data_IF_670125246490
#
_entry.id   IF_670125246490
#
_cell.length_a   1.000
_cell.length_b   1.000
_cell.length_c   1.000
_cell.angle_alpha   90.00
_cell.angle_beta   90.00
_cell.angle_gamma   90.00
#
_symmetry.space_group_name_H-M   'P 1'
#
loop_
_entity.id
_entity.type
_entity.pdbx_description
1 polymer ?
#
# COMPACT_ATOMS: atom_id res chain seq x y z
N UNK A 1 -7.69 -12.45 21.86
CA UNK A 1 -7.23 -12.58 21.25
C UNK A 1 -7.67 -12.15 19.99
N UNK A 2 -8.35 -10.89 19.97
CA UNK A 2 -9.82 -10.95 19.24
C UNK A 2 -9.66 -10.27 17.83
N UNK A 3 -9.79 -8.78 17.66
CA UNK A 3 -10.23 -8.42 16.41
C UNK A 3 -9.19 -8.07 15.26
N UNK A 4 -8.20 -7.95 15.32
CA UNK A 4 -7.25 -7.77 14.30
C UNK A 4 -6.57 -8.97 13.26
N UNK A 5 -7.10 -9.58 13.93
CA UNK A 5 -6.85 -11.17 12.62
C UNK A 5 -8.23 -11.49 12.36
N UNK A 6 -9.48 -11.39 12.51
CA UNK A 6 -10.32 -11.72 11.97
C UNK A 6 -10.09 -10.31 10.86
N UNK A 7 -10.30 -9.36 11.11
CA UNK A 7 -9.86 -8.06 10.02
C UNK A 7 -8.93 -8.76 9.21
N UNK A 8 -8.09 -9.38 9.51
CA UNK A 8 -6.74 -9.28 8.31
C UNK A 8 -7.43 -10.92 7.53
N UNK A 9 -8.00 -11.54 8.52
CA UNK A 9 -8.52 -12.66 7.53
C UNK A 9 -9.55 -12.42 6.61
N UNK A 10 -10.57 -11.38 6.94
CA UNK A 10 -11.73 -11.04 6.35
C UNK A 10 -11.03 -10.21 4.70
N UNK A 11 -10.03 -9.19 4.60
CA UNK A 11 -9.44 -8.80 3.70
C UNK A 11 -8.54 -10.01 3.01
N UNK A 12 -8.18 -10.50 3.50
CA UNK A 12 -7.28 -11.88 2.99
C UNK A 12 -8.35 -12.57 2.29
N UNK A 13 -9.93 -13.21 2.29
CA UNK A 13 -10.96 -13.65 1.84
C UNK A 13 -11.48 -13.00 1.41
N UNK A 14 -11.08 -11.67 0.69
CA UNK A 14 -12.14 -10.92 -0.16
C UNK A 14 -13.37 -10.72 0.61
N UNK A 15 -13.81 -11.13 1.63
CA UNK A 15 -14.55 -10.93 2.41
C UNK A 15 -15.25 -9.48 3.19
N UNK A 16 -14.40 -8.06 2.24
CA UNK A 16 -15.13 -6.74 2.83
C UNK A 16 -15.37 -5.93 1.59
N UNK A 17 -15.76 -4.46 1.92
CA UNK A 17 -16.05 -3.88 0.50
C UNK A 17 -14.60 -2.99 -0.19
N UNK A 18 -14.85 -2.43 -0.83
CA UNK A 18 -13.96 -1.39 -1.13
C UNK A 18 -14.13 -0.48 -0.32
N UNK A 19 -15.11 0.27 0.31
CA UNK A 19 -15.16 1.26 1.66
C UNK A 19 -14.55 0.93 2.35
N UNK A 20 -14.65 -0.15 3.04
CA UNK A 20 -13.75 -1.15 4.32
C UNK A 20 -12.19 -1.11 3.87
N UNK A 21 -11.33 -1.09 2.74
CA UNK A 21 -10.37 -1.38 2.13
C UNK A 21 -9.82 0.10 2.27
N UNK A 22 -10.43 1.28 1.66
CA UNK A 22 -10.25 2.72 1.77
C UNK A 22 -10.10 2.79 3.31
N UNK A 23 -11.27 2.35 4.19
CA UNK A 23 -11.32 2.93 5.46
C UNK A 23 -9.83 2.12 6.41
N UNK A 24 -9.62 1.09 5.84
CA UNK A 24 -8.63 0.33 6.69
C UNK A 24 -6.76 0.86 6.05
N UNK A 25 -7.31 1.59 5.15
CA UNK A 25 -5.42 2.56 4.54
C UNK A 25 -5.36 3.73 5.84
N UNK A 26 -6.43 3.76 6.60
CA UNK A 26 -5.99 4.87 7.72
C UNK A 26 -5.83 3.98 8.85
N UNK A 27 -5.81 3.29 9.33
CA UNK A 27 -6.05 1.74 10.46
C UNK A 27 -4.30 2.31 10.98
N UNK A 28 -4.51 2.52 12.19
CA UNK A 28 -3.58 2.49 12.99
C UNK A 28 -2.70 1.33 13.70
N UNK A 29 -3.63 0.22 12.92
CA UNK A 29 -2.94 -1.32 12.61
C UNK A 29 -2.20 -1.60 11.68
N UNK A 30 -0.88 -1.74 11.66
CA UNK A 30 0.58 -1.77 10.58
C UNK A 30 -0.39 -2.88 9.75
N UNK A 31 -0.09 -4.03 10.35
CA UNK A 31 -0.87 -4.89 9.33
C UNK A 31 -2.10 -5.10 8.96
N UNK A 32 -3.02 -4.62 9.27
CA UNK A 32 -4.21 -4.35 8.84
C UNK A 32 -4.42 -3.38 7.46
N UNK A 33 -3.28 -2.54 7.42
CA UNK A 33 -2.84 -1.11 6.57
C UNK A 33 -2.46 -1.92 5.68
N UNK A 34 -1.12 -3.04 5.78
CA UNK A 34 -0.10 -3.37 4.91
C UNK A 34 -1.08 -4.96 3.69
N UNK A 35 -2.09 -5.22 4.32
CA UNK A 35 -2.81 -6.26 3.74
C UNK A 35 -4.47 -5.60 3.12
N UNK A 36 -4.53 -4.18 3.55
CA UNK A 36 -5.47 -3.77 2.73
C UNK A 36 -5.04 -3.07 1.11
N UNK A 37 -3.83 -2.59 1.42
CA UNK A 37 -2.69 -2.16 0.17
C UNK A 37 -3.03 -3.23 -0.78
N UNK A 38 -2.28 -4.22 -0.66
CA UNK A 38 -1.69 -5.61 -1.16
C UNK A 38 -3.42 -6.19 -1.75
N UNK A 39 -4.70 -6.48 -1.10
CA UNK A 39 -6.13 -6.48 -1.71
C UNK A 39 -6.53 -5.16 -2.90
N UNK A 40 -6.04 -4.29 -2.71
CA UNK A 40 -6.35 -3.16 -3.45
C UNK A 40 -5.77 -3.19 -4.78
N UNK A 41 -4.59 -3.71 -4.68
CA UNK A 41 -3.45 -3.87 -6.07
C UNK A 41 -4.03 -5.45 -6.25
N UNK A 42 -4.40 -6.36 -5.99
CA UNK A 42 -4.75 -7.54 -6.48
C UNK A 42 -6.38 -7.28 -7.00
N UNK A 43 -7.29 -6.69 -6.51
CA UNK A 43 -8.81 -6.31 -7.41
C UNK A 43 -8.30 -5.33 -8.30
N UNK A 44 -7.61 -4.68 -8.21
CA UNK A 44 -7.35 -3.73 -8.74
C UNK A 44 -8.28 -2.70 -8.75
N UNK A 45 -8.15 -2.14 -7.28
CA UNK A 45 -8.85 -0.89 -7.32
C UNK A 45 -8.32 0.35 -7.40
N UNK A 46 -8.40 1.29 -7.88
CA UNK A 46 -7.89 2.51 -8.47
C UNK A 46 -8.72 3.81 -8.78
N UNK A 47 -9.89 3.94 -7.94
CA UNK A 47 -11.07 5.41 -8.13
C UNK A 47 -9.90 6.27 -7.72
N UNK A 48 -10.42 7.41 -7.83
CA UNK A 48 -10.02 8.34 -7.43
C UNK A 48 -9.52 8.50 -5.38
N UNK A 49 -10.65 8.28 -4.63
CA UNK A 49 -10.56 7.91 -3.53
C UNK A 49 -9.43 7.22 -3.20
N UNK A 50 -9.22 5.57 -3.93
CA UNK A 50 -8.49 4.73 -3.27
C UNK A 50 -6.86 5.54 -3.67
N UNK A 51 -6.80 5.97 -5.07
CA UNK A 51 -5.65 6.47 -5.58
C UNK A 51 -4.98 7.81 -4.44
N UNK A 52 -6.00 8.76 -3.86
CA UNK A 52 -5.59 9.93 -3.00
C UNK A 52 -5.36 9.28 -1.84
N UNK A 53 -6.09 8.59 -1.37
CA UNK A 53 -5.24 7.53 0.25
C UNK A 53 -4.17 6.54 0.20
N UNK A 54 -3.43 6.35 -1.12
CA UNK A 54 -2.66 5.62 -1.61
C UNK A 54 -1.09 6.47 -1.42
N UNK A 55 -1.56 7.95 -2.14
CA UNK A 55 -0.69 9.16 -2.41
C UNK A 55 -0.62 9.94 -0.78
N UNK A 56 -1.91 9.72 0.24
CA UNK A 56 -1.08 10.69 0.89
C UNK A 56 -0.63 9.81 2.48
N UNK A 57 -0.58 8.19 1.78
CA UNK A 57 -0.38 7.27 2.53
C UNK A 57 1.06 7.17 2.31
N UNK A 58 1.29 7.11 1.15
CA UNK A 58 3.03 7.28 0.83
C UNK A 58 3.70 8.23 0.73
N UNK A 59 3.27 9.50 0.97
CA UNK A 59 3.87 10.98 0.84
C UNK A 59 4.65 10.52 3.12
N UNK A 60 3.96 9.24 3.65
CA UNK A 60 4.40 9.87 5.29
C UNK A 60 5.57 8.87 5.27
N UNK A 61 6.51 8.72 4.12
CA UNK A 61 7.69 7.48 4.23
C UNK A 61 8.56 7.59 5.40
N UNK A 62 8.45 8.45 6.27
CA UNK A 62 9.81 8.82 7.76
C UNK A 62 8.53 8.36 8.61
N UNK A 63 7.32 8.85 8.81
CA UNK A 63 6.36 8.44 9.57
C UNK A 63 6.00 7.40 10.28
N UNK A 64 5.74 6.79 9.14
CA UNK A 64 4.70 5.27 8.93
C UNK A 64 6.13 4.33 9.27
N UNK A 65 5.57 3.33 10.75
CA UNK A 65 6.26 2.34 11.55
C UNK A 65 6.48 0.97 10.02
N UNK A 66 7.73 0.72 10.33
CA UNK A 66 8.43 -0.47 9.72
C UNK A 66 7.16 -1.56 9.96
N UNK A 67 7.21 -2.63 8.72
CA UNK A 67 6.27 -3.76 8.54
C UNK A 67 7.08 -4.92 9.04
N UNK A 68 7.93 -4.83 7.34
CA UNK A 68 8.97 -6.06 7.19
C UNK A 68 10.57 -5.57 7.02
N UNK A 69 11.78 -5.66 7.47
CA UNK A 69 12.83 -5.60 7.30
C UNK A 69 12.78 -4.13 7.15
N UNK A 70 12.99 -3.56 6.26
CA UNK A 70 13.45 -1.96 5.47
C UNK A 70 12.03 -1.28 5.16
N UNK A 71 10.92 -1.95 4.85
CA UNK A 71 10.05 -1.54 4.20
C UNK A 71 8.87 -1.55 5.20
N UNK A 72 7.86 -0.02 5.10
CA UNK A 72 6.95 0.20 5.88
C UNK A 72 5.77 0.27 4.83
N UNK A 73 4.27 0.84 5.53
CA UNK A 73 3.40 1.19 4.92
C UNK A 73 3.24 2.22 3.81
N UNK A 74 3.81 3.34 4.00
CA UNK A 74 4.55 4.31 2.86
C UNK A 74 4.94 3.83 1.69
N UNK A 75 5.96 2.92 2.19
CA UNK A 75 6.68 2.33 1.06
C UNK A 75 5.97 1.41 0.07
N UNK A 76 4.75 0.16 0.87
CA UNK A 76 3.77 -0.08 0.17
C UNK A 76 2.87 0.72 -0.80
N UNK A 77 2.28 1.10 -0.11
CA UNK A 77 1.55 2.17 -0.73
C UNK A 77 2.09 2.90 -2.03
N UNK A 78 3.02 3.64 -2.02
CA UNK A 78 4.26 4.09 -3.46
C UNK A 78 4.25 2.80 -4.20
N UNK A 79 4.27 1.73 -3.84
CA UNK A 79 4.68 0.72 -4.38
C UNK A 79 3.65 0.00 -5.27
N UNK A 80 2.28 0.34 -4.50
CA UNK A 80 1.22 0.18 -5.05
C UNK A 80 0.63 0.98 -6.32
N UNK A 81 1.20 1.94 -6.02
CA UNK A 81 0.44 3.52 -7.01
C UNK A 81 1.20 2.71 -8.38
N UNK A 82 2.51 2.30 -8.49
CA UNK A 82 3.00 1.41 -9.59
C UNK A 82 2.28 0.59 -9.97
N UNK A 83 1.96 -0.78 -9.31
CA UNK A 83 1.18 -1.67 -9.48
C UNK A 83 0.49 -1.79 -10.06
N UNK A 84 -0.64 -0.71 -9.70
CA UNK A 84 -2.12 -0.43 -10.26
C UNK A 84 -1.99 -0.35 -11.91
N UNK A 85 -1.07 0.19 -12.33
CA UNK A 85 -0.40 0.28 -14.21
C UNK A 85 -1.66 1.20 -14.35
N UNK A 86 -2.29 2.48 -14.04
CA UNK A 86 -3.53 3.35 -14.61
C UNK A 86 -2.23 4.21 -14.71
N UNK A 87 -2.73 5.34 -15.94
CA UNK A 87 -2.55 6.50 -16.16
C UNK A 87 -2.59 7.40 -14.70
N UNK A 88 -3.45 7.58 -13.91
CA UNK A 88 -3.41 8.39 -12.84
C UNK A 88 -2.78 7.49 -12.01
N UNK A 89 -2.32 6.82 -11.48
CA UNK A 89 -1.69 5.93 -10.68
C UNK A 89 -0.21 6.13 -10.70
N UNK A 90 -0.08 6.12 -12.36
CA UNK A 90 1.64 6.51 -12.39
C UNK A 90 1.97 7.69 -12.22
N UNK A 91 1.29 8.65 -13.07
CA UNK A 91 1.29 10.14 -12.62
C UNK A 91 1.77 9.87 -11.25
N UNK A 92 1.01 9.70 -10.49
CA UNK A 92 1.09 10.08 -8.90
C UNK A 92 2.43 9.31 -7.96
N UNK A 93 2.69 8.30 -9.18
CA UNK A 93 4.17 7.44 -8.18
C UNK A 93 5.06 8.18 -8.98
N UNK A 94 5.31 9.17 -9.77
CA UNK A 94 6.49 9.53 -10.65
C UNK A 94 6.47 10.86 -9.78
N UNK A 95 5.41 11.21 -9.98
CA UNK A 95 5.39 12.81 -9.17
C UNK A 95 5.98 12.78 -7.63
N UNK A 96 5.65 11.37 -6.94
CA UNK A 96 6.35 11.38 -5.39
C UNK A 96 7.97 11.00 -5.36
N UNK A 97 8.35 10.18 -6.51
CA UNK A 97 9.36 9.48 -6.69
C UNK A 97 10.72 10.25 -6.63
N UNK A 98 9.87 11.56 -7.92
CA UNK A 98 11.23 12.45 -8.07
C UNK A 98 11.65 13.48 -6.13
N UNK A 99 10.61 13.24 -5.42
CA UNK A 99 11.14 13.94 -4.22
C UNK A 99 11.55 13.00 -3.13
N UNK A 100 11.61 12.14 -3.46
CA UNK A 100 12.17 10.94 -2.42
C UNK A 100 13.85 10.45 -2.55
N UNK A 101 14.04 10.94 -1.36
CA UNK A 101 15.56 10.17 -0.98
C UNK A 101 16.23 9.52 -2.37
N UNK A 102 17.62 9.46 -2.66
CA UNK A 102 18.18 7.97 -3.20
C UNK A 102 18.14 6.46 -2.73
N UNK A 103 18.53 6.86 -0.96
CA UNK A 103 18.71 5.43 -0.45
C UNK A 103 17.35 4.38 -0.55
N UNK A 104 16.21 5.34 -0.74
CA UNK A 104 14.64 5.03 -0.08
C UNK A 104 14.30 4.72 -1.48
N UNK A 105 14.50 5.11 -2.86
CA UNK A 105 14.21 4.76 -3.89
C UNK A 105 15.04 3.65 -4.51
N UNK A 106 16.06 3.04 -3.82
CA UNK A 106 16.39 2.18 -4.03
C UNK A 106 15.65 0.94 -3.40
N UNK A 107 15.13 1.23 -1.98
CA UNK A 107 14.29 0.27 -1.59
C UNK A 107 13.52 0.30 -2.05
N UNK A 108 12.63 1.06 -2.68
CA UNK A 108 11.79 0.89 -3.14
C UNK A 108 11.62 0.27 -5.03
N UNK A 109 12.85 0.39 -5.46
CA UNK A 109 13.08 -0.63 -6.76
C UNK A 109 13.12 -1.87 -6.58
N UNK A 110 13.59 -2.11 -5.48
CA UNK A 110 13.71 -3.37 -4.92
C UNK A 110 12.36 -4.01 -4.35
N UNK A 111 11.39 -3.25 -3.70
CA UNK A 111 10.31 -4.05 -3.51
C UNK A 111 9.57 -4.11 -4.87
N UNK A 112 9.64 -3.16 -5.35
CA UNK A 112 8.67 -2.93 -6.61
C UNK A 112 8.83 -4.55 -7.49
N UNK A 113 10.23 -5.02 -7.65
CA UNK A 113 11.07 -6.35 -8.28
C UNK A 113 10.44 -7.33 -7.54
N UNK A 114 10.12 -7.09 -6.09
CA UNK A 114 9.68 -8.27 -5.05
C UNK A 114 8.36 -8.34 -5.54
N UNK A 115 7.58 -7.83 -6.59
CA UNK A 115 5.79 -8.08 -6.48
C UNK A 115 5.47 -9.57 -6.47
N UNK A 116 5.85 -10.30 -7.18
CA UNK A 116 5.25 -11.75 -7.20
C UNK A 116 5.48 -12.08 -6.14
N UNK A 117 6.28 -12.18 -4.98
CA UNK A 117 6.37 -12.90 -4.09
C UNK A 117 5.65 -12.60 -2.84
N UNK A 118 5.05 -11.39 -2.94
CA UNK A 118 3.99 -10.44 -1.70
C UNK A 118 2.82 -10.98 -1.97
N UNK A 119 2.24 -11.90 -3.26
CA UNK A 119 0.92 -12.58 -3.33
C UNK A 119 1.07 -13.87 -2.82
N UNK A 120 2.29 -14.80 -2.31
CA UNK A 120 2.05 -15.95 -1.99
C UNK A 120 1.90 -15.86 0.00
#
# INVERSE_FOLDING_TARGET
>A
MSDVQHVINSIKKNDVTEEDLIHYLDSSNILIKANAIFQIVRLKFHDDITIEKLVCLAKKLDEEPKVIGSYNNALFALAALSWLETEQSLDRFEEIVKSIEPEKRILLSKLIEEKPYLYL
#
